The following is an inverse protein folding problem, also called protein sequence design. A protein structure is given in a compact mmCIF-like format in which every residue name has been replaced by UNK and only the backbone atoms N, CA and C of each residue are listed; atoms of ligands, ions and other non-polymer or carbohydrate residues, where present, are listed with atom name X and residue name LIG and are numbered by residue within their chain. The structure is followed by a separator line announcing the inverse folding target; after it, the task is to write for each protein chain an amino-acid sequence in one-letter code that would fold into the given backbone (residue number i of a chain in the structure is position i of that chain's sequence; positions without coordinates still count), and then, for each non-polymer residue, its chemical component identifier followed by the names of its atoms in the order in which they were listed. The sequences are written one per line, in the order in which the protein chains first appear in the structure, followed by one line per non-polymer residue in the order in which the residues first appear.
data_IF_748057012956
#
_entry.id   IF_748057012956
#
_cell.length_a   1.000
_cell.length_b   1.000
_cell.length_c   1.000
_cell.angle_alpha   90.00
_cell.angle_beta   90.00
_cell.angle_gamma   90.00
#
_symmetry.space_group_name_H-M   'P 1'
#
loop_
_entity.id
_entity.type
_entity.pdbx_description
1 polymer ?
#
# COMPACT_ATOMS: atom_id res chain seq x y z
N UNK A 1 -15.80 43.19 47.00
CA UNK A 1 -15.16 41.80 46.71
C UNK A 1 -15.94 42.31 44.84
N UNK A 2 -15.56 41.40 43.92
CA UNK A 2 -14.44 40.70 43.97
C UNK A 2 -13.60 40.69 43.11
N UNK A 3 -12.51 40.08 42.15
CA UNK A 3 -11.66 40.33 41.46
C UNK A 3 -11.77 39.46 40.25
N UNK A 4 -11.81 40.34 39.05
CA UNK A 4 -11.35 39.06 38.04
C UNK A 4 -10.62 38.47 37.49
N UNK A 5 -10.84 37.52 37.37
CA UNK A 5 -9.97 36.71 36.91
C UNK A 5 -10.29 36.00 35.14
N UNK A 6 -8.90 36.79 34.25
CA UNK A 6 -8.95 35.95 33.41
C UNK A 6 -8.24 35.08 32.79
N UNK A 7 -8.96 33.99 32.94
CA UNK A 7 -8.91 32.67 32.99
C UNK A 7 -8.49 32.25 31.19
N UNK A 8 -6.44 32.99 30.48
CA UNK A 8 -6.52 32.35 29.21
C UNK A 8 -5.61 31.29 29.22
N UNK A 9 -7.22 30.45 28.49
CA UNK A 9 -7.28 28.67 28.21
C UNK A 9 -5.34 28.64 27.33
N UNK A 10 -4.55 27.85 27.55
CA UNK A 10 -3.92 27.27 26.29
C UNK A 10 -3.88 26.70 25.52
N UNK A 11 -3.93 26.89 24.80
CA UNK A 11 -3.91 26.79 23.02
C UNK A 11 -3.22 25.58 22.51
N UNK A 12 -3.91 24.26 22.91
CA UNK A 12 -2.84 22.89 22.73
C UNK A 12 -3.26 23.13 20.85
N UNK A 13 -1.92 23.12 20.56
CA UNK A 13 -1.55 22.71 18.87
C UNK A 13 -2.24 21.26 18.85
N UNK A 14 -3.21 21.00 18.48
CA UNK A 14 -3.50 19.74 18.10
C UNK A 14 -3.07 18.65 16.90
N UNK A 15 -1.55 17.93 17.41
CA UNK A 15 -0.94 16.98 16.42
C UNK A 15 -2.22 16.10 16.34
N UNK A 16 -2.42 16.39 14.83
CA UNK A 16 -3.48 15.12 14.13
C UNK A 16 -2.68 13.78 14.37
N UNK A 17 -3.44 13.00 14.88
CA UNK A 17 -2.75 11.57 15.10
C UNK A 17 -2.67 10.87 13.66
N UNK A 18 -2.19 10.12 13.86
CA UNK A 18 -1.07 9.51 12.40
C UNK A 18 -2.52 9.12 11.52
N UNK A 19 -3.60 8.50 12.54
CA UNK A 19 -5.11 7.83 11.79
C UNK A 19 -5.52 9.01 11.15
N UNK A 20 -5.69 10.29 11.41
CA UNK A 20 -6.06 11.48 10.68
C UNK A 20 -5.31 12.05 9.84
N UNK A 21 -3.90 11.85 9.66
CA UNK A 21 -3.02 12.21 8.63
C UNK A 21 -3.09 10.92 7.78
N UNK A 22 -3.34 9.84 7.81
CA UNK A 22 -3.61 8.53 6.70
C UNK A 22 -4.64 8.82 5.79
N UNK A 23 -5.84 9.08 7.10
CA UNK A 23 -7.06 9.43 6.57
C UNK A 23 -7.57 10.67 5.55
N UNK A 24 -6.79 11.89 5.98
CA UNK A 24 -6.45 13.40 5.01
C UNK A 24 -5.77 13.01 3.65
N UNK A 25 -4.77 12.01 3.87
CA UNK A 25 -3.89 11.86 2.55
C UNK A 25 -4.80 10.47 1.82
N UNK A 26 -5.72 9.74 2.09
CA UNK A 26 -6.60 8.92 1.16
C UNK A 26 -7.36 9.80 1.00
N UNK A 27 -7.87 10.60 2.00
CA UNK A 27 -8.97 11.86 1.19
C UNK A 27 -8.37 12.66 -0.38
N UNK A 28 -7.33 12.74 0.01
CA UNK A 28 -6.75 13.64 -1.20
C UNK A 28 -5.89 12.47 -2.16
N UNK A 29 -5.48 12.01 -2.19
CA UNK A 29 -5.45 10.56 -3.17
C UNK A 29 -7.06 10.09 -3.93
N UNK A 30 -8.26 10.01 -3.37
CA UNK A 30 -9.20 10.02 -3.53
C UNK A 30 -9.79 10.85 -4.71
N UNK A 31 -9.26 12.09 -4.86
CA UNK A 31 -10.00 13.26 -6.04
C UNK A 31 -11.45 13.13 -5.97
N UNK A 32 -12.24 12.70 -7.05
CA UNK A 32 -13.51 12.89 -7.55
C UNK A 32 -14.12 11.51 -7.46
N UNK A 33 -13.23 10.44 -7.10
CA UNK A 33 -13.39 9.20 -7.50
C UNK A 33 -14.45 8.69 -6.65
N UNK A 34 -15.86 8.49 -7.48
CA UNK A 34 -16.98 7.78 -6.50
C UNK A 34 -16.80 6.87 -5.41
N UNK A 35 -17.48 6.38 -4.62
CA UNK A 35 -17.08 5.36 -3.19
C UNK A 35 -17.33 4.24 -3.72
N UNK A 36 -18.55 3.72 -4.77
CA UNK A 36 -18.55 2.33 -5.70
C UNK A 36 -17.30 2.26 -6.30
N UNK A 37 -16.15 3.11 -7.01
CA UNK A 37 -15.16 2.23 -7.59
C UNK A 37 -14.08 2.36 -6.09
N UNK A 38 -14.22 2.93 -5.42
CA UNK A 38 -13.03 3.56 -4.40
C UNK A 38 -12.76 1.82 -3.61
N UNK A 39 -14.05 0.90 -3.61
CA UNK A 39 -13.94 -0.21 -2.81
C UNK A 39 -12.71 -1.08 -3.54
N UNK A 40 -13.13 -1.10 -4.78
CA UNK A 40 -12.36 -1.91 -5.64
C UNK A 40 -10.84 -1.47 -5.81
N UNK A 41 -10.10 -0.49 -6.22
CA UNK A 41 -9.18 0.56 -6.26
C UNK A 41 -8.40 -0.21 -4.46
N UNK A 42 -9.09 0.01 -3.58
CA UNK A 42 -8.30 -0.26 -2.52
C UNK A 42 -8.19 -1.75 -1.91
N UNK A 43 -9.15 -2.50 -2.19
CA UNK A 43 -9.22 -4.06 -2.12
C UNK A 43 -7.78 -4.37 -3.37
N UNK A 44 -8.07 -4.16 -4.37
CA UNK A 44 -6.47 -4.52 -5.41
C UNK A 44 -5.37 -3.94 -5.02
N UNK A 45 -5.50 -3.00 -4.04
CA UNK A 45 -4.07 -2.61 -3.59
C UNK A 45 -3.49 -3.23 -2.33
N UNK A 46 -5.05 -3.38 -1.81
CA UNK A 46 -4.05 -4.34 -0.44
C UNK A 46 -4.16 -5.87 -1.05
N UNK A 47 -4.62 -6.26 -1.60
CA UNK A 47 -4.21 -7.72 -2.45
C UNK A 47 -3.01 -7.61 -3.52
N UNK A 48 -2.65 -6.83 -3.84
CA UNK A 48 -1.57 -6.39 -4.57
C UNK A 48 -0.32 -6.18 -3.86
N UNK A 49 -0.63 -5.51 -2.51
CA UNK A 49 0.45 -5.49 -1.09
C UNK A 49 0.70 -6.83 -0.67
N UNK A 50 -0.21 -7.73 -0.78
CA UNK A 50 -0.66 -8.95 0.32
C UNK A 50 0.24 -10.08 -0.85
N UNK A 51 0.20 -10.03 -2.12
CA UNK A 51 0.66 -10.85 -2.86
C UNK A 51 2.03 -10.82 -3.35
N UNK A 52 2.63 -9.21 -3.26
CA UNK A 52 3.59 -8.84 -3.17
C UNK A 52 4.79 -8.99 -1.89
N UNK A 53 4.07 -9.14 -0.86
CA UNK A 53 4.80 -9.34 0.15
C UNK A 53 5.12 -11.10 0.17
N UNK A 54 4.20 -11.71 -0.07
CA UNK A 54 4.42 -13.31 -0.27
C UNK A 54 5.25 -13.47 -0.86
N UNK A 55 5.33 -13.32 -2.19
CA UNK A 55 6.27 -13.13 -3.38
C UNK A 55 8.06 -13.09 -2.77
N UNK A 56 7.97 -11.73 -2.06
CA UNK A 56 9.49 -11.09 -1.67
C UNK A 56 9.63 -12.35 -0.69
N UNK A 57 8.85 -12.55 0.12
CA UNK A 57 9.14 -13.61 1.43
C UNK A 57 9.70 -14.95 0.67
N UNK A 58 8.74 -15.48 -0.08
CA UNK A 58 9.33 -16.62 -0.47
C UNK A 58 10.43 -16.91 -1.41
N UNK A 59 10.96 -15.60 -2.46
CA UNK A 59 11.90 -15.12 -3.21
C UNK A 59 13.21 -15.42 -2.19
N UNK A 60 13.00 -14.62 -0.94
CA UNK A 60 14.08 -14.44 0.29
C UNK A 60 14.43 -15.94 1.05
N UNK A 61 13.35 -16.82 0.90
CA UNK A 61 12.97 -18.51 1.33
C UNK A 61 14.31 -19.07 0.36
N UNK A 62 14.38 -19.10 -1.01
CA UNK A 62 14.91 -19.52 -2.07
C UNK A 62 15.99 -19.01 -2.22
N UNK A 63 16.65 -17.58 -1.98
CA UNK A 63 17.81 -17.49 -1.77
C UNK A 63 18.58 -17.88 -0.36
N UNK A 64 17.62 -18.58 0.78
CA UNK A 64 18.61 -19.08 2.33
C UNK A 64 18.80 -19.90 1.72
N UNK A 65 18.18 -21.14 0.89
CA UNK A 65 18.17 -22.23 1.05
C UNK A 65 19.50 -22.54 -0.39
N UNK A 66 19.87 -21.78 -1.23
CA UNK A 66 20.97 -21.42 -2.42
C UNK A 66 20.27 -22.26 -3.25
N UNK A 67 18.87 -21.49 -3.79
CA UNK A 67 18.12 -22.50 -4.53
C UNK A 67 17.85 -20.46 -5.64
N UNK A 68 18.97 -20.26 -5.68
CA UNK A 68 18.88 -19.08 -5.87
C UNK A 68 18.19 -19.05 -7.83
N UNK A 69 18.99 -20.21 -8.43
CA UNK A 69 19.09 -20.49 -9.68
C UNK A 69 17.01 -20.50 -10.34
N UNK A 70 16.51 -21.02 -9.23
CA UNK A 70 15.06 -21.32 -9.25
C UNK A 70 14.30 -20.30 -8.78
N UNK A 71 14.61 -19.37 -8.85
CA UNK A 71 13.66 -17.60 -7.94
C UNK A 71 13.14 -17.06 -9.31
N UNK A 72 12.96 -17.70 -10.56
CA UNK A 72 12.11 -17.05 -11.52
C UNK A 72 11.22 -18.39 -11.88
N UNK A 73 11.28 -19.37 -11.15
CA UNK A 73 11.09 -20.77 -11.51
C UNK A 73 9.28 -20.86 -10.76
N UNK A 74 8.23 -20.87 -11.37
CA UNK A 74 7.04 -20.63 -10.91
C UNK A 74 6.42 -21.74 -10.20
N UNK A 75 6.74 -23.00 -10.63
CA UNK A 75 6.75 -23.95 -9.54
C UNK A 75 6.90 -23.91 -8.19
N UNK A 76 8.21 -23.28 -7.80
CA UNK A 76 8.32 -23.24 -6.66
C UNK A 76 7.63 -21.85 -5.63
N UNK A 77 6.88 -20.92 -5.94
CA UNK A 77 6.27 -20.37 -5.99
C UNK A 77 4.58 -21.20 -5.57
N UNK A 78 4.23 -21.61 -6.48
CA UNK A 78 2.89 -22.52 -6.41
C UNK A 78 3.04 -23.63 -5.52
N UNK A 79 4.20 -24.39 -5.27
CA UNK A 79 4.34 -25.39 -4.11
C UNK A 79 4.51 -24.80 -2.75
N UNK A 80 4.24 -24.00 -2.37
CA UNK A 80 4.06 -22.74 -1.39
C UNK A 80 2.66 -21.91 -1.16
N UNK A 81 1.51 -22.48 -2.25
CA UNK A 81 1.06 -21.26 -2.47
C UNK A 81 1.07 -19.66 -2.63
N UNK A 82 2.16 -19.74 -2.99
CA UNK A 82 2.74 -18.31 -3.66
C UNK A 82 2.37 -17.98 -5.25
N UNK A 83 1.54 -16.17 -5.32
CA UNK A 83 1.65 -16.45 -6.34
C UNK A 83 3.23 -15.82 -7.03
N UNK A 84 3.58 -16.33 -8.33
CA UNK A 84 4.65 -15.91 -9.09
C UNK A 84 4.22 -14.57 -9.36
N UNK A 85 5.42 -13.43 -9.29
CA UNK A 85 4.54 -12.09 -9.73
C UNK A 85 5.92 -12.10 -10.92
N UNK A 86 5.50 -11.06 -12.13
CA UNK A 86 6.23 -10.93 -13.06
C UNK A 86 6.59 -9.31 -12.66
N UNK A 87 7.67 -8.97 -13.27
CA UNK A 87 8.21 -7.57 -12.40
C UNK A 87 6.89 -6.36 -12.74
N UNK A 88 6.30 -6.11 -13.56
CA UNK A 88 4.98 -5.46 -13.45
C UNK A 88 4.20 -5.62 -12.75
N UNK A 89 4.03 -6.84 -11.97
CA UNK A 89 3.35 -6.69 -10.93
C UNK A 89 3.73 -7.00 -9.53
N UNK A 90 4.79 -6.73 -9.73
CA UNK A 90 5.50 -6.30 -8.17
C UNK A 90 5.42 -5.41 -7.80
N UNK A 91 5.26 -5.25 -6.16
CA UNK A 91 4.86 -3.75 -5.24
C UNK A 91 5.71 -2.98 -5.37
N UNK A 92 6.97 -2.95 -5.71
CA UNK A 92 8.42 -2.09 -5.99
C UNK A 92 8.12 -1.47 -7.48
N UNK A 93 7.58 -2.22 -8.69
CA UNK A 93 7.44 -1.38 -9.67
C UNK A 93 6.32 -0.01 -9.32
N UNK A 94 5.35 -0.77 -9.06
CA UNK A 94 3.55 -0.24 -8.83
C UNK A 94 4.22 0.92 -7.54
N UNK A 95 4.86 1.36 -6.50
CA UNK A 95 5.42 2.45 -5.73
C UNK A 95 6.07 3.02 -6.89
N UNK A 96 7.04 2.84 -7.58
CA UNK A 96 8.05 2.96 -8.58
C UNK A 96 7.19 4.56 -9.47
N UNK A 97 5.98 3.63 -10.13
CA UNK A 97 4.81 4.18 -10.63
C UNK A 97 3.75 4.80 -10.50
N UNK A 98 3.62 4.82 -8.98
CA UNK A 98 2.55 5.37 -8.21
C UNK A 98 2.07 6.91 -8.26
N UNK A 99 3.38 7.65 -8.91
CA UNK A 99 3.23 9.07 -9.34
C UNK A 99 2.91 9.12 -10.51
N UNK A 100 2.93 8.39 -11.32
CA UNK A 100 2.37 8.85 -13.15
C UNK A 100 0.31 9.13 -12.77
N UNK A 101 0.72 9.21 -14.16
CA UNK A 101 -1.08 9.68 -13.95
C UNK A 101 -2.03 8.67 -14.35
N UNK A 102 -1.35 7.48 -15.07
CA UNK A 102 -2.05 6.11 -15.44
C UNK A 102 -1.64 5.51 -14.43
N UNK A 103 -1.74 5.58 -13.10
CA UNK A 103 -1.26 4.87 -11.92
C UNK A 103 -2.45 3.76 -11.81
N UNK A 104 -3.57 4.22 -12.30
CA UNK A 104 -4.87 3.21 -12.25
C UNK A 104 -4.88 2.13 -13.41
N UNK A 105 -4.72 2.45 -14.70
CA UNK A 105 -4.29 1.58 -15.56
C UNK A 105 -2.58 0.43 -15.32
N UNK A 106 -1.65 1.13 -14.78
CA UNK A 106 -1.09 0.00 -13.97
C UNK A 106 -1.21 -1.14 -12.95
N UNK A 107 -2.38 -0.40 -12.28
CA UNK A 107 -2.85 -1.39 -10.88
C UNK A 107 -3.90 -2.21 -11.64
N UNK A 108 -4.70 -2.05 -12.70
CA UNK A 108 -5.12 -3.03 -13.28
C UNK A 108 -4.94 -3.50 -14.52
N UNK A 109 -4.17 -3.67 -15.15
CA UNK A 109 -2.65 -4.00 -15.85
C UNK A 109 -1.91 -5.66 -15.13
N UNK A 110 -1.55 -4.86 -13.70
CA UNK A 110 -1.15 -5.79 -12.71
C UNK A 110 -1.72 -6.61 -12.48
N UNK A 111 -3.62 -6.83 -12.56
CA UNK A 111 -4.03 -7.47 -11.95
C UNK A 111 -5.20 -8.38 -13.25
N UNK A 112 -5.11 -8.44 -14.30
CA UNK A 112 -5.52 -8.25 -15.46
C UNK A 112 -4.63 -10.14 -16.06
#
# INVERSE_FOLDING_TARGET
MPRTKTNTKPNKKQEKSMEAALWESCNKLRGAVEPAEYKHVVLSLIFLKYAGDRFEQRRQELIDQDLKEYMDTVEFYTAENVFYLPEECRWTYIMENAKQPNIFQIIDDALS
#
